data_IF_701035347610
#
_entry.id   IF_701035347610
#
_cell.length_a   1.000
_cell.length_b   1.000
_cell.length_c   1.000
_cell.angle_alpha   90.00
_cell.angle_beta   90.00
_cell.angle_gamma   90.00
#
_symmetry.space_group_name_H-M   'P 1'
#
loop_
_entity.id
_entity.type
_entity.pdbx_description
1 polymer ?
#
# COMPACT_ATOMS: atom_id res chain seq x y z
N UNK A 1 12.36 18.46 -6.94
CA UNK A 1 11.44 17.75 -5.85
C UNK A 1 9.87 18.19 -5.98
N UNK A 2 9.42 17.05 -5.21
CA UNK A 2 7.77 17.53 -4.73
C UNK A 2 8.03 18.75 -3.98
N UNK A 3 6.90 19.83 -3.84
CA UNK A 3 7.06 20.81 -2.91
C UNK A 3 5.79 20.54 -2.16
N UNK A 4 6.11 20.12 -1.12
CA UNK A 4 4.80 20.10 0.40
C UNK A 4 4.39 21.15 0.78
N UNK A 5 3.28 20.90 1.27
CA UNK A 5 3.15 22.42 1.65
C UNK A 5 3.23 22.42 3.19
N UNK A 6 3.50 21.07 4.34
CA UNK A 6 3.84 20.98 5.08
C UNK A 6 5.29 20.36 4.90
N UNK A 7 6.17 20.79 5.88
CA UNK A 7 7.87 20.12 6.35
C UNK A 7 7.49 18.67 6.98
N UNK A 8 6.50 18.51 7.85
CA UNK A 8 6.41 16.98 8.48
C UNK A 8 4.70 17.26 8.34
N UNK A 9 4.41 15.86 8.13
CA UNK A 9 2.52 16.04 8.03
C UNK A 9 2.14 14.15 8.26
N UNK A 10 1.95 13.72 9.31
CA UNK A 10 1.60 12.12 9.69
C UNK A 10 -0.28 12.20 9.22
N UNK A 11 -0.36 10.91 8.39
CA UNK A 11 -1.40 10.50 7.78
C UNK A 11 -2.19 8.94 8.06
N UNK A 12 -2.99 8.44 8.12
CA UNK A 12 -3.32 7.25 8.46
C UNK A 12 -4.15 6.73 7.10
N UNK A 13 -3.43 6.01 6.36
CA UNK A 13 -4.22 5.50 5.43
C UNK A 13 -4.57 3.87 4.99
N UNK A 14 -5.78 3.55 4.30
CA UNK A 14 -5.46 2.19 4.22
C UNK A 14 -5.14 1.42 2.84
N UNK A 15 -4.70 0.21 2.63
CA UNK A 15 -3.98 0.15 1.49
C UNK A 15 -4.87 0.29 0.01
N UNK A 16 -6.45 0.29 0.50
CA UNK A 16 -7.11 0.59 -0.87
C UNK A 16 -6.91 2.03 -1.56
N UNK A 17 -6.27 2.75 -0.48
CA UNK A 17 -5.67 4.34 -0.59
C UNK A 17 -4.68 4.27 -1.40
N UNK A 18 -3.55 3.49 -1.52
CA UNK A 18 -2.41 3.35 -2.05
C UNK A 18 -2.58 2.75 -3.58
N UNK A 19 -3.39 2.00 -3.79
CA UNK A 19 -4.13 1.30 -5.05
C UNK A 19 -5.11 1.93 -5.93
N UNK A 20 -5.78 3.02 -5.40
CA UNK A 20 -6.02 4.35 -5.83
C UNK A 20 -4.90 5.02 -6.65
N UNK A 21 -3.95 5.71 -5.66
CA UNK A 21 -3.07 6.46 -5.98
C UNK A 21 -1.87 5.85 -6.84
N UNK A 22 -1.17 4.57 -6.66
CA UNK A 22 -1.05 3.91 -7.76
C UNK A 22 -1.75 4.24 -9.83
N UNK A 23 -2.78 4.13 -9.56
CA UNK A 23 -3.78 3.70 -10.65
C UNK A 23 -3.76 5.44 -10.85
N UNK A 24 -4.00 6.43 -10.38
CA UNK A 24 -4.21 8.21 -10.93
C UNK A 24 -2.50 8.09 -10.98
N UNK A 25 -1.45 7.32 -10.81
CA UNK A 25 -0.09 7.85 -11.33
C UNK A 25 0.45 7.28 -12.54
N UNK A 26 -0.03 6.10 -12.70
CA UNK A 26 -0.19 5.76 -13.78
C UNK A 26 -1.36 5.87 -15.19
N UNK A 27 -1.94 6.44 -14.90
CA UNK A 27 -2.80 7.02 -15.95
C UNK A 27 -2.15 8.41 -16.36
N UNK A 28 -2.08 9.52 -15.43
CA UNK A 28 -1.56 11.01 -15.49
C UNK A 28 -0.06 10.96 -15.59
N UNK A 29 0.73 10.47 -15.44
CA UNK A 29 2.28 10.53 -15.27
C UNK A 29 2.94 9.15 -15.94
N UNK A 30 4.32 9.84 -16.69
CA UNK A 30 5.26 8.78 -17.20
C UNK A 30 6.06 8.64 -16.40
N UNK A 31 5.73 8.09 -14.96
CA UNK A 31 6.40 7.63 -13.90
C UNK A 31 6.32 6.09 -13.70
N UNK A 32 7.36 5.71 -13.60
CA UNK A 32 7.27 4.08 -13.53
C UNK A 32 7.20 3.80 -12.04
N UNK A 33 5.82 3.38 -12.10
CA UNK A 33 5.19 3.11 -10.96
C UNK A 33 5.67 1.67 -10.10
N UNK A 34 6.40 1.70 -8.49
CA UNK A 34 6.75 0.78 -8.49
C UNK A 34 5.37 -0.74 -8.17
N UNK A 35 5.74 -1.70 -8.03
CA UNK A 35 4.42 -2.56 -7.02
C UNK A 35 4.14 -2.80 -6.16
N UNK A 36 2.58 -3.06 -6.38
CA UNK A 36 2.14 -2.64 -4.61
C UNK A 36 2.26 -4.20 -4.65
N UNK A 37 2.37 -4.13 -2.58
CA UNK A 37 2.33 -5.33 -1.91
C UNK A 37 0.92 -6.25 -2.73
N UNK A 38 0.94 -7.72 -2.47
CA UNK A 38 -0.26 -8.23 -3.04
C UNK A 38 -1.47 -7.94 -1.92
N UNK A 39 -3.10 -7.55 -3.13
CA UNK A 39 -3.57 -7.29 -1.89
C UNK A 39 -4.15 -8.71 -1.39
N UNK A 40 -3.93 -9.60 -1.20
CA UNK A 40 -4.13 -10.85 -0.90
C UNK A 40 -5.57 -11.62 -0.73
N UNK A 41 -6.39 -11.35 -1.66
CA UNK A 41 -8.14 -11.66 -1.52
C UNK A 41 -7.96 -12.97 -1.11
N UNK A 42 -7.21 -14.26 -1.60
CA UNK A 42 -7.43 -15.40 -1.26
C UNK A 42 -7.16 -15.70 0.94
N UNK A 43 -6.47 -14.47 1.29
CA UNK A 43 -6.84 -14.28 2.75
C UNK A 43 -8.05 -13.64 3.52
N UNK A 44 -8.81 -12.99 2.54
CA UNK A 44 -10.03 -12.24 2.87
C UNK A 44 -11.42 -13.54 2.95
N UNK A 45 -11.21 -14.86 2.44
CA UNK A 45 -11.71 -15.80 2.38
C UNK A 45 -12.32 -16.31 3.61
N UNK A 46 -13.49 -16.86 4.08
CA UNK A 46 -13.61 -17.56 5.26
C UNK A 46 -13.40 -18.88 5.63
N UNK A 47 -13.07 -19.35 6.88
CA UNK A 47 -12.94 -21.05 7.21
C UNK A 47 -11.34 -21.04 6.99
N UNK A 48 -10.78 -20.08 7.62
CA UNK A 48 -9.11 -20.41 7.13
C UNK A 48 -8.61 -21.00 8.63
N UNK A 49 -7.37 -21.43 8.50
CA UNK A 49 -6.65 -22.00 10.05
C UNK A 49 -5.91 -21.08 9.95
N UNK A 50 -5.54 -19.94 10.27
CA UNK A 50 -4.74 -19.03 10.31
C UNK A 50 -5.66 -17.38 10.30
N UNK A 51 -4.90 -16.34 10.84
CA UNK A 51 -5.67 -15.41 11.18
C UNK A 51 -6.41 -14.41 10.06
N UNK A 52 -5.95 -15.10 8.85
CA UNK A 52 -5.85 -13.98 7.45
C UNK A 52 -5.13 -12.75 7.11
N UNK A 53 -6.21 -11.64 7.11
CA UNK A 53 -5.98 -10.50 6.74
C UNK A 53 -4.92 -9.86 8.08
N UNK A 54 -5.28 -10.54 9.76
CA UNK A 54 -4.95 -9.50 10.61
C UNK A 54 -3.46 -10.50 10.94
N UNK A 55 -2.95 -11.46 10.29
CA UNK A 55 -2.06 -11.81 11.08
C UNK A 55 -0.77 -11.24 11.14
N UNK A 56 -0.40 -10.85 11.86
CA UNK A 56 1.12 -9.68 12.29
C UNK A 56 2.05 -9.82 10.86
N UNK A 57 2.36 -11.00 10.76
CA UNK A 57 3.54 -11.31 10.04
C UNK A 57 3.19 -10.49 8.01
N UNK A 58 2.00 -10.77 8.34
CA UNK A 58 0.99 -10.08 6.93
C UNK A 58 0.92 -8.92 6.81
N UNK A 59 0.75 -8.08 8.18
CA UNK A 59 0.71 -6.83 8.34
C UNK A 59 1.89 -5.89 8.28
N UNK A 60 2.79 -6.63 8.96
CA UNK A 60 4.58 -6.20 8.74
C UNK A 60 5.15 -6.25 7.14
N UNK A 61 4.91 -7.40 6.73
CA UNK A 61 5.40 -7.36 4.97
C UNK A 61 4.60 -6.45 4.45
N UNK A 62 3.07 -6.36 4.30
CA UNK A 62 2.63 -5.26 3.68
C UNK A 62 2.97 -3.97 3.96
N UNK A 63 3.16 -3.68 5.38
CA UNK A 63 3.88 -2.02 5.85
C UNK A 63 5.17 -1.97 5.29
N UNK A 64 5.87 -2.73 5.37
CA UNK A 64 7.19 -2.37 4.77
C UNK A 64 7.21 -2.29 3.24
N UNK A 65 6.39 -3.07 2.42
CA UNK A 65 5.97 -3.29 1.14
C UNK A 65 5.08 -1.46 0.42
N UNK A 66 4.75 -0.73 1.08
CA UNK A 66 3.65 0.07 1.07
C UNK A 66 4.98 1.41 1.49
N UNK A 67 5.44 1.18 2.22
CA UNK A 67 6.89 2.10 2.77
C UNK A 67 7.81 2.32 1.57
N UNK A 68 8.02 0.75 1.17
CA UNK A 68 8.93 1.22 -0.45
C UNK A 68 8.37 1.37 -1.56
N UNK A 69 6.82 0.92 -1.70
CA UNK A 69 6.25 1.38 -2.66
C UNK A 69 6.54 3.28 -2.45
N UNK A 70 6.31 3.96 -1.60
CA UNK A 70 5.87 5.27 -1.48
C UNK A 70 7.11 6.12 -1.54
N UNK A 71 7.99 5.51 -0.68
CA UNK A 71 9.57 6.62 -0.78
C UNK A 71 10.31 6.05 -2.31
N UNK A 72 9.95 5.56 -3.36
CA UNK A 72 10.17 5.12 -4.67
C UNK A 72 9.95 5.85 -5.27
#
# INVERSE_FOLDING_TARGET
>A
MPVFKQKESSVRRRYSDFDWLRGELERDSKIVVPPLPSKSLKRQLPFRSDDGIFEEDFIENRRKGLEVFINK
#
